data_IF_295688116483
#
_entry.id   IF_295688116483
#
_cell.length_a   1.000
_cell.length_b   1.000
_cell.length_c   1.000
_cell.angle_alpha   90.00
_cell.angle_beta   90.00
_cell.angle_gamma   90.00
#
_symmetry.space_group_name_H-M   'P 1'
#
loop_
_entity.id
_entity.type
_entity.pdbx_description
1 polymer ?
#
# COMPACT_ATOMS: atom_id res chain seq x y z
N UNK A 1 -57.23 -17.40 24.00
CA UNK A 1 -56.27 -16.88 24.85
C UNK A 1 -55.38 -16.42 23.51
N UNK A 2 -54.92 -15.58 23.32
CA UNK A 2 -54.34 -15.05 21.85
C UNK A 2 -52.68 -15.32 22.64
N UNK A 3 -51.67 -16.06 21.66
CA UNK A 3 -50.44 -16.54 21.47
C UNK A 3 -49.51 -15.45 21.03
N UNK A 4 -49.22 -14.97 22.03
CA UNK A 4 -48.01 -13.52 21.99
C UNK A 4 -46.65 -14.44 21.22
N UNK A 5 -46.61 -14.25 19.80
CA UNK A 5 -45.40 -14.16 18.97
C UNK A 5 -44.58 -13.06 19.75
N UNK A 6 -43.28 -13.28 20.43
CA UNK A 6 -41.70 -12.97 20.67
C UNK A 6 -41.15 -12.83 19.69
N UNK A 7 -40.96 -11.70 19.15
CA UNK A 7 -39.78 -11.08 17.77
C UNK A 7 -38.81 -12.26 18.36
N UNK A 8 -38.32 -12.90 17.10
CA UNK A 8 -37.08 -13.75 17.58
C UNK A 8 -35.92 -12.73 17.57
N UNK A 9 -35.19 -12.74 18.69
CA UNK A 9 -34.00 -11.96 18.92
C UNK A 9 -33.28 -12.26 17.71
N UNK A 10 -32.67 -11.51 17.11
CA UNK A 10 -32.04 -11.58 15.86
C UNK A 10 -30.31 -11.98 16.63
N UNK A 11 -29.98 -12.77 16.22
CA UNK A 11 -28.44 -13.33 16.54
C UNK A 11 -27.41 -12.32 15.93
N UNK A 12 -27.10 -11.70 17.03
CA UNK A 12 -26.00 -10.99 16.54
C UNK A 12 -24.58 -11.51 15.84
N UNK A 13 -24.79 -11.19 14.31
CA UNK A 13 -23.78 -11.98 13.61
C UNK A 13 -22.84 -11.31 14.05
N UNK A 14 -21.00 -11.71 13.70
CA UNK A 14 -20.29 -10.90 13.68
C UNK A 14 -20.01 -10.44 12.27
N UNK A 15 -19.46 -9.13 12.44
CA UNK A 15 -19.32 -7.96 11.50
C UNK A 15 -18.13 -8.92 10.55
N UNK A 16 -18.40 -8.61 9.19
CA UNK A 16 -17.04 -9.32 8.05
C UNK A 16 -17.07 -8.27 6.81
N UNK A 17 -15.86 -8.14 6.25
CA UNK A 17 -15.55 -7.73 5.24
C UNK A 17 -15.57 -8.79 4.51
N UNK A 18 -16.63 -8.47 2.87
CA UNK A 18 -16.48 -9.65 1.77
C UNK A 18 -16.55 -8.49 0.73
N UNK A 19 -16.69 -9.35 -0.26
CA UNK A 19 -16.86 -8.96 -1.87
C UNK A 19 -18.70 -8.72 -1.38
N UNK A 20 -19.00 -7.42 -2.18
CA UNK A 20 -20.22 -7.30 -2.28
C UNK A 20 -21.53 -8.15 -3.19
N UNK A 21 -22.53 -8.31 -2.47
CA UNK A 21 -23.23 -8.97 -3.24
C UNK A 21 -24.42 -8.21 -3.99
N UNK A 22 -25.52 -8.16 -4.79
CA UNK A 22 -26.93 -7.66 -5.36
C UNK A 22 -27.28 -6.95 -4.28
N UNK A 23 -28.07 -7.66 -2.67
CA UNK A 23 -28.35 -7.16 -1.95
C UNK A 23 -27.57 -6.19 -1.30
N UNK A 24 -26.63 -5.91 -1.43
CA UNK A 24 -26.24 -4.38 -0.79
C UNK A 24 -26.03 -3.08 -1.10
N UNK A 25 -26.30 -3.52 -2.63
CA UNK A 25 -26.45 -2.02 -3.33
C UNK A 25 -27.16 -1.12 -3.12
N UNK A 26 -28.37 -1.65 -3.01
CA UNK A 26 -29.54 -0.88 -2.79
C UNK A 26 -29.05 0.17 -1.14
N UNK A 27 -29.18 -0.52 -0.41
CA UNK A 27 -28.73 0.30 0.81
C UNK A 27 -27.75 1.16 0.78
N UNK A 28 -26.58 0.53 0.19
CA UNK A 28 -25.36 1.65 -0.14
C UNK A 28 -26.08 2.66 -0.50
N UNK A 29 -26.53 2.35 -1.97
CA UNK A 29 -26.88 3.84 -2.65
C UNK A 29 -27.88 4.87 -1.73
N UNK A 30 -29.12 4.26 -1.15
CA UNK A 30 -30.26 4.72 -0.20
C UNK A 30 -29.49 5.82 0.42
N UNK A 31 -27.97 4.92 1.94
CA UNK A 31 -27.32 5.94 3.05
C UNK A 31 -26.67 6.70 1.81
N UNK A 32 -25.89 6.80 0.58
CA UNK A 32 -24.92 7.78 -0.02
C UNK A 32 -26.05 8.74 0.08
N UNK A 33 -27.65 8.82 -0.83
CA UNK A 33 -28.26 10.03 -0.63
C UNK A 33 -29.16 10.58 0.22
N UNK A 34 -29.21 9.80 1.21
CA UNK A 34 -29.41 10.63 2.44
C UNK A 34 -28.55 11.46 3.08
N UNK A 35 -27.05 10.82 3.28
CA UNK A 35 -26.28 11.79 3.36
C UNK A 35 -25.61 13.24 2.56
N UNK A 36 -26.08 12.86 1.53
CA UNK A 36 -26.24 13.56 0.22
C UNK A 36 -26.80 14.87 0.51
N UNK A 37 -28.09 14.52 0.72
CA UNK A 37 -29.45 15.83 1.06
C UNK A 37 -29.45 16.10 2.47
N UNK A 38 -28.41 15.63 3.50
CA UNK A 38 -27.77 16.06 4.91
C UNK A 38 -26.76 17.00 4.45
N UNK A 39 -26.36 16.72 3.38
CA UNK A 39 -24.54 18.12 3.35
C UNK A 39 -23.40 17.56 3.93
N UNK A 40 -23.24 16.05 4.13
CA UNK A 40 -22.29 15.91 4.71
C UNK A 40 -21.13 15.61 3.72
N UNK A 41 -20.41 15.69 4.64
CA UNK A 41 -18.72 16.60 3.62
C UNK A 41 -17.91 15.22 3.82
N UNK A 42 -17.59 15.11 2.05
CA UNK A 42 -16.94 13.73 1.83
C UNK A 42 -17.90 12.60 1.46
N UNK A 43 -18.92 13.13 1.12
CA UNK A 43 -20.10 12.21 0.18
C UNK A 43 -19.82 11.64 -1.13
N UNK A 44 -19.33 9.99 -1.49
CA UNK A 44 -19.13 9.79 -2.91
C UNK A 44 -20.05 9.28 -3.50
N UNK A 45 -21.77 9.82 -3.15
CA UNK A 45 -22.38 9.85 -4.34
C UNK A 45 -22.21 10.20 -5.62
N UNK A 46 -21.88 11.35 -5.87
CA UNK A 46 -21.17 11.58 -7.50
C UNK A 46 -20.57 10.79 -8.13
N UNK A 47 -19.96 9.92 -7.41
CA UNK A 47 -19.66 8.47 -8.10
C UNK A 47 -20.00 7.14 -8.26
N UNK A 48 -21.44 7.52 -7.96
CA UNK A 48 -22.14 6.27 -8.13
C UNK A 48 -21.70 5.34 -9.29
N UNK A 49 -21.95 5.49 -10.33
CA UNK A 49 -21.56 5.29 -11.30
C UNK A 49 -19.83 4.11 -11.58
N UNK A 50 -19.09 4.51 -10.60
CA UNK A 50 -17.68 4.04 -10.14
C UNK A 50 -18.35 2.78 -9.28
N UNK A 51 -18.67 3.46 -8.63
CA UNK A 51 -18.83 2.26 -7.26
C UNK A 51 -20.09 0.76 -7.96
N UNK A 52 -20.77 1.27 -8.48
CA UNK A 52 -22.26 0.42 -9.56
C UNK A 52 -20.71 -0.48 -10.23
N UNK A 53 -20.19 -0.07 -11.18
CA UNK A 53 -19.34 -0.48 -11.81
C UNK A 53 -17.94 -1.63 -11.03
N UNK A 54 -17.68 -1.40 -10.30
CA UNK A 54 -16.88 -1.73 -9.10
C UNK A 54 -17.87 -3.33 -8.40
N UNK A 55 -18.52 -3.06 -8.45
CA UNK A 55 -19.69 -4.14 -7.94
C UNK A 55 -19.75 -5.22 -9.10
N UNK A 56 -20.04 -4.79 -10.15
CA UNK A 56 -20.42 -5.76 -11.72
C UNK A 56 -19.02 -6.19 -11.58
N UNK A 57 -17.65 -6.00 -11.49
CA UNK A 57 -16.26 -6.27 -11.91
C UNK A 57 -15.91 -7.29 -10.55
N UNK A 58 -16.76 -7.48 -9.47
CA UNK A 58 -16.04 -7.91 -8.68
C UNK A 58 -15.12 -7.68 -7.37
N UNK A 59 -15.17 -5.87 -7.63
CA UNK A 59 -14.11 -5.50 -6.80
C UNK A 59 -14.56 -4.55 -5.70
N UNK A 60 -15.48 -4.57 -5.60
CA UNK A 60 -16.22 -3.65 -4.41
C UNK A 60 -16.26 -4.54 -3.29
N UNK A 61 -15.90 -3.63 -2.17
CA UNK A 61 -15.16 -5.03 -0.49
C UNK A 61 -16.80 -4.00 0.20
N UNK A 62 -17.21 -4.65 1.06
CA UNK A 62 -18.21 -4.08 2.04
C UNK A 62 -18.07 -4.61 3.27
N UNK A 63 -18.10 -3.72 4.08
CA UNK A 63 -18.29 -4.09 5.88
C UNK A 63 -19.39 -3.90 6.26
N UNK A 64 -19.96 -5.25 6.39
CA UNK A 64 -21.49 -5.25 6.94
C UNK A 64 -20.86 -5.74 8.67
N UNK A 65 -22.23 -4.74 8.90
CA UNK A 65 -22.53 -4.24 10.84
C UNK A 65 -22.98 -5.98 10.83
N UNK A 66 -22.40 -6.31 12.56
CA UNK A 66 -23.35 -7.42 12.43
C UNK A 66 -24.06 -7.42 13.30
N UNK A 67 -24.48 -5.91 13.93
CA UNK A 67 -25.82 -6.04 14.45
C UNK A 67 -27.20 -6.02 13.47
N UNK A 68 -26.97 -5.07 12.51
CA UNK A 68 -27.67 -4.60 11.52
C UNK A 68 -28.05 -5.68 9.88
N UNK A 69 -27.08 -6.30 10.19
CA UNK A 69 -26.59 -6.92 8.64
C UNK A 69 -26.31 -6.49 7.46
N UNK A 70 -26.14 -5.19 7.68
CA UNK A 70 -26.23 -4.15 6.37
C UNK A 70 -25.35 -3.51 6.15
N UNK A 71 -24.63 -3.41 4.78
CA UNK A 71 -23.55 -2.91 4.62
C UNK A 71 -23.02 -1.10 5.19
N UNK A 72 -22.27 -1.01 5.89
CA UNK A 72 -22.45 0.48 6.52
C UNK A 72 -20.81 1.40 6.02
N UNK A 73 -20.19 0.21 5.26
CA UNK A 73 -19.07 0.95 4.83
C UNK A 73 -18.85 0.30 3.37
N UNK A 74 -18.43 0.77 2.38
CA UNK A 74 -17.29 0.39 1.24
C UNK A 74 -15.87 0.69 1.20
N UNK A 75 -15.14 -0.13 0.25
CA UNK A 75 -13.76 0.23 -0.56
C UNK A 75 -13.75 -0.60 -1.82
N UNK A 76 -13.68 0.61 -3.50
CA UNK A 76 -13.30 -0.08 -4.31
C UNK A 76 -11.61 0.35 -4.49
N UNK A 77 -11.18 -0.60 -5.47
CA UNK A 77 -9.73 -0.29 -5.94
C UNK A 77 -9.13 -1.31 -4.85
N UNK A 78 -7.80 -1.62 -5.06
CA UNK A 78 -7.02 -2.10 -3.92
C UNK A 78 -6.59 -0.76 -3.30
N UNK A 79 -6.78 0.05 -2.66
CA UNK A 79 -6.15 1.56 -1.93
C UNK A 79 -5.42 1.69 -3.24
N UNK A 80 -5.18 1.75 -4.32
CA UNK A 80 -4.57 2.05 -5.68
C UNK A 80 -5.51 3.76 -5.69
N UNK A 81 -4.50 4.65 -6.75
CA UNK A 81 -5.47 6.30 -6.58
C UNK A 81 -6.29 6.25 -6.97
N UNK A 82 -6.77 5.51 -8.30
CA UNK A 82 -8.48 5.52 -8.30
C UNK A 82 -9.39 5.10 -7.03
N UNK A 83 -8.89 4.52 -5.99
CA UNK A 83 -10.00 3.25 -4.89
C UNK A 83 -11.04 4.72 -4.40
N UNK A 84 -11.70 4.44 -3.41
CA UNK A 84 -12.79 5.31 -2.79
C UNK A 84 -12.73 4.20 -1.86
N UNK A 85 -12.71 4.80 -0.62
CA UNK A 85 -13.17 4.29 0.86
C UNK A 85 -14.17 5.21 1.56
N UNK A 86 -15.39 4.58 1.80
CA UNK A 86 -16.31 5.43 2.71
C UNK A 86 -16.39 4.70 3.92
N UNK A 87 -17.30 5.38 4.77
CA UNK A 87 -17.67 4.47 6.17
C UNK A 87 -19.25 5.72 6.02
N UNK A 88 -20.11 4.85 6.27
CA UNK A 88 -21.03 5.97 6.52
C UNK A 88 -21.03 6.34 8.05
N UNK A 89 -21.43 7.56 8.00
CA UNK A 89 -21.51 8.67 9.10
C UNK A 89 -21.72 8.22 10.65
N UNK A 90 -22.76 7.97 10.76
CA UNK A 90 -22.81 7.12 12.16
C UNK A 90 -21.80 5.93 12.72
N UNK A 91 -21.28 5.71 11.69
CA UNK A 91 -20.67 4.29 12.15
C UNK A 91 -19.14 4.62 11.98
N UNK A 92 -19.32 6.15 11.50
CA UNK A 92 -17.66 6.56 11.80
C UNK A 92 -17.04 6.41 13.12
N UNK A 93 -15.83 6.80 13.56
CA UNK A 93 -15.33 6.77 14.75
C UNK A 93 -15.36 5.51 15.41
N UNK A 94 -15.69 4.09 15.00
CA UNK A 94 -15.58 2.79 15.43
C UNK A 94 -14.77 1.81 14.78
N UNK A 95 -13.53 2.51 14.09
CA UNK A 95 -12.50 2.13 14.10
C UNK A 95 -12.91 0.99 12.78
N UNK A 96 -13.67 1.03 11.77
CA UNK A 96 -14.22 0.42 10.64
C UNK A 96 -13.59 0.88 9.47
N UNK A 97 -13.01 2.04 9.24
CA UNK A 97 -12.07 2.56 8.27
C UNK A 97 -10.81 1.86 8.53
N UNK A 98 -9.96 1.86 9.85
CA UNK A 98 -9.15 1.38 10.24
C UNK A 98 -9.09 -0.23 9.59
N UNK A 99 -10.23 -1.33 10.31
CA UNK A 99 -10.31 -2.32 9.23
C UNK A 99 -10.43 -2.34 7.99
N UNK A 100 -10.97 -1.56 7.32
CA UNK A 100 -11.23 -2.21 5.63
C UNK A 100 -9.71 -1.58 5.17
N UNK A 101 -8.63 -0.35 5.80
CA UNK A 101 -7.26 -0.10 5.43
C UNK A 101 -6.34 -1.56 5.52
N UNK A 102 -6.78 -2.44 6.78
CA UNK A 102 -6.19 -3.50 7.13
C UNK A 102 -6.08 -4.40 6.23
N UNK A 103 -7.58 -4.55 6.30
CA UNK A 103 -7.67 -5.80 5.10
C UNK A 103 -7.06 -5.79 3.60
N UNK A 104 -7.34 -4.65 3.25
CA UNK A 104 -6.64 -3.96 1.87
C UNK A 104 -5.46 -3.94 1.65
N UNK A 105 -4.63 -3.48 2.41
CA UNK A 105 -3.08 -3.58 2.91
C UNK A 105 -3.25 -5.56 2.84
N UNK A 106 -3.73 -6.55 3.43
CA UNK A 106 -3.33 -7.95 3.50
C UNK A 106 -3.43 -8.23 2.60
N UNK A 107 -4.73 -7.66 1.32
CA UNK A 107 -4.96 -8.18 0.39
C UNK A 107 -3.76 -8.06 -0.20
N UNK A 108 -3.36 -6.41 -0.42
CA UNK A 108 -2.40 -5.76 -1.17
C UNK A 108 -0.89 -6.98 -1.16
N UNK A 109 -0.56 -7.25 -0.11
CA UNK A 109 0.57 -7.97 0.54
C UNK A 109 0.85 -9.67 -0.46
N UNK A 110 -0.62 -9.84 -0.25
CA UNK A 110 -0.78 -11.41 -0.55
C UNK A 110 -0.76 -11.08 -2.35
N UNK A 111 -0.78 -10.18 -2.78
CA UNK A 111 -0.99 -10.07 -4.46
C UNK A 111 0.62 -9.47 -4.81
N UNK A 112 1.31 -9.64 -3.75
CA UNK A 112 3.20 -8.99 -4.23
C UNK A 112 2.90 -7.48 -4.83
N UNK A 113 1.90 -6.81 -3.97
CA UNK A 113 2.33 -5.19 -4.39
C UNK A 113 3.34 -4.87 -3.47
N UNK A 114 4.73 -3.84 -3.45
CA UNK A 114 4.98 -3.64 -2.43
C UNK A 114 4.85 -1.86 -2.17
N UNK A 115 3.94 -1.05 -3.29
CA UNK A 115 3.49 0.37 -2.66
C UNK A 115 2.08 0.25 -2.81
N UNK A 116 1.32 0.93 -1.98
CA UNK A 116 0.16 1.69 -2.55
C UNK A 116 -0.34 3.06 -2.47
N UNK A 117 -0.42 4.05 -3.58
CA UNK A 117 -0.33 5.06 -3.69
C UNK A 117 -1.96 5.53 -3.50
N UNK A 118 -2.57 6.19 -3.18
CA UNK A 118 -3.86 6.86 -2.65
C UNK A 118 -3.61 8.70 -2.94
N UNK A 119 -4.87 8.73 -2.79
CA UNK A 119 -4.99 10.00 -3.09
C UNK A 119 -6.35 10.76 -1.64
N UNK A 120 -5.55 11.79 -0.91
CA UNK A 120 -6.46 11.54 0.23
C UNK A 120 -7.43 12.69 -0.32
N UNK A 121 -9.09 12.48 -0.11
CA UNK A 121 -10.18 13.31 -0.42
C UNK A 121 -11.25 12.53 0.62
N UNK A 122 -11.87 14.04 1.05
CA UNK A 122 -11.56 15.39 1.13
C UNK A 122 -10.37 15.84 1.98
N UNK A 123 -9.62 16.58 1.58
CA UNK A 123 -8.09 16.83 2.45
C UNK A 123 -8.55 16.22 3.90
N UNK A 124 -9.29 17.34 4.95
CA UNK A 124 -9.73 16.23 6.04
C UNK A 124 -9.64 14.95 6.24
N UNK A 125 -9.51 14.09 5.56
CA UNK A 125 -9.07 12.62 5.37
C UNK A 125 -7.45 12.73 5.78
N UNK A 126 -6.80 13.26 5.70
CA UNK A 126 -4.96 12.87 5.39
C UNK A 126 -4.79 12.67 7.41
N UNK A 127 -5.57 13.04 8.01
CA UNK A 127 -4.68 12.57 9.90
C UNK A 127 -5.39 11.14 9.85
N UNK A 128 -6.17 11.13 8.90
CA UNK A 128 -6.61 9.05 9.50
C UNK A 128 -5.48 8.53 7.96
N UNK A 129 -5.04 8.76 7.51
CA UNK A 129 -4.10 8.13 6.37
C UNK A 129 -3.03 8.16 6.80
N UNK A 130 -2.55 9.37 7.23
CA UNK A 130 -0.96 9.25 8.01
C UNK A 130 -1.30 8.11 9.32
N UNK A 131 -2.33 8.41 9.71
CA UNK A 131 -2.50 6.97 10.98
C UNK A 131 -2.26 5.73 10.75
N UNK A 132 -2.80 5.61 9.10
CA UNK A 132 -2.73 4.35 8.78
C UNK A 132 -1.31 3.87 8.48
N UNK A 133 -0.27 4.55 8.08
CA UNK A 133 0.95 4.71 7.90
C UNK A 133 1.36 5.07 6.42
N UNK A 134 0.40 6.22 6.04
CA UNK A 134 0.68 6.85 4.35
C UNK A 134 1.67 7.85 4.57
N UNK A 135 2.28 8.29 3.68
CA UNK A 135 3.20 9.35 3.73
C UNK A 135 2.80 10.11 2.73
N UNK A 136 2.69 11.70 2.57
CA UNK A 136 2.25 12.44 2.10
C UNK A 136 3.21 12.49 1.00
N UNK A 137 3.05 12.99 -0.30
CA UNK A 137 3.83 13.11 -1.20
C UNK A 137 3.67 14.66 -1.42
N UNK A 138 4.99 15.53 -0.84
CA UNK A 138 5.34 16.63 -1.47
C UNK A 138 4.83 16.90 -3.14
N UNK A 139 4.27 18.62 -3.05
CA UNK A 139 4.03 18.98 -4.20
C UNK A 139 3.26 18.12 -5.16
N UNK A 140 2.54 17.07 -4.98
CA UNK A 140 2.02 16.13 -6.09
C UNK A 140 0.70 16.28 -6.64
N UNK A 141 1.00 15.96 -8.23
CA UNK A 141 -0.11 16.30 -9.47
C UNK A 141 -0.74 14.74 -9.45
N UNK A 142 -2.07 15.32 -9.42
CA UNK A 142 -2.93 15.84 -8.42
C UNK A 142 -2.72 15.91 -6.67
N UNK A 143 -3.00 17.27 -6.08
CA UNK A 143 -2.41 17.42 -4.53
C UNK A 143 -3.10 16.13 -3.88
N UNK A 144 -2.42 16.12 -2.44
CA UNK A 144 -2.78 14.97 -1.59
C UNK A 144 -2.73 13.66 -2.01
N UNK A 145 -1.80 13.02 -2.71
CA UNK A 145 -1.37 12.00 -2.72
C UNK A 145 -0.49 11.61 -1.79
N UNK A 146 -0.60 10.02 -1.60
CA UNK A 146 0.24 9.56 -0.18
C UNK A 146 0.59 7.93 -0.48
N UNK A 147 1.73 7.49 -0.13
CA UNK A 147 1.92 6.54 -0.26
C UNK A 147 2.43 5.79 1.20
N UNK A 148 2.11 4.49 0.77
CA UNK A 148 2.30 3.40 1.82
C UNK A 148 3.59 2.18 1.36
N UNK A 149 4.53 1.89 1.69
CA UNK A 149 5.72 1.11 1.50
C UNK A 149 4.83 -0.24 1.99
N UNK A 150 4.81 -1.30 1.53
CA UNK A 150 4.24 -2.58 2.25
C UNK A 150 5.87 -3.50 2.22
N UNK A 151 6.37 -3.50 3.68
CA UNK A 151 7.62 -4.25 4.05
C UNK A 151 7.18 -5.74 3.29
N UNK A 152 8.31 -6.41 2.98
CA UNK A 152 8.60 -7.84 2.63
C UNK A 152 9.74 -8.06 3.22
N UNK A 153 8.99 -9.30 4.45
CA UNK A 153 10.50 -9.58 5.16
C UNK A 153 11.16 -10.91 4.47
N UNK A 154 12.47 -11.71 4.24
CA UNK A 154 12.87 -12.92 3.98
C UNK A 154 13.23 -13.42 5.43
N UNK A 155 12.87 -15.18 5.02
CA UNK A 155 14.12 -15.63 5.99
C UNK A 155 15.42 -15.92 5.39
N UNK A 156 15.92 -15.45 6.53
CA UNK A 156 17.97 -15.68 6.19
C UNK A 156 18.10 -17.35 6.22
N UNK A 157 18.94 -17.33 5.12
CA UNK A 157 19.42 -19.06 5.03
C UNK A 157 19.63 -19.02 6.57
N UNK A 158 20.37 -20.53 7.00
CA UNK A 158 20.85 -20.91 8.46
C UNK A 158 22.20 -20.73 7.70
N UNK A 159 22.50 -20.93 6.94
CA UNK A 159 24.45 -21.28 6.49
C UNK A 159 24.57 -19.45 5.95
N UNK A 160 25.67 -19.18 6.04
CA UNK A 160 26.11 -17.76 5.72
C UNK A 160 27.03 -17.29 6.54
N UNK A 161 27.46 -15.82 6.57
CA UNK A 161 28.34 -14.88 7.59
C UNK A 161 27.47 -13.79 7.47
N UNK A 162 26.74 -13.42 8.63
CA UNK A 162 25.95 -11.93 9.03
C UNK A 162 26.85 -10.88 8.85
N UNK A 163 26.17 -10.02 7.99
CA UNK A 163 26.27 -8.78 7.01
C UNK A 163 25.88 -7.84 7.59
N UNK A 164 26.10 -6.24 7.83
CA UNK A 164 25.27 -4.69 7.39
C UNK A 164 25.48 -4.57 5.99
N UNK A 165 24.09 -3.97 5.99
CA UNK A 165 24.05 -3.66 4.33
C UNK A 165 23.41 -2.45 4.83
N UNK A 166 23.43 -1.37 3.76
CA UNK A 166 23.17 0.01 3.66
C UNK A 166 23.08 0.12 1.98
N UNK A 167 21.65 0.22 1.30
CA UNK A 167 21.30 0.58 0.19
C UNK A 167 20.64 2.79 0.08
N UNK A 168 21.74 3.27 -0.97
CA UNK A 168 21.63 4.59 -0.87
C UNK A 168 20.98 4.69 -2.27
N UNK A 169 19.79 5.40 -2.40
CA UNK A 169 19.45 5.93 -4.23
C UNK A 169 19.39 7.25 -4.11
N UNK A 170 19.96 7.71 -5.71
CA UNK A 170 20.30 9.36 -5.50
C UNK A 170 19.54 9.30 -6.50
N UNK A 171 19.23 10.78 -7.04
CA UNK A 171 19.22 11.41 -8.42
C UNK A 171 20.22 10.97 -9.15
N UNK A 172 20.15 11.36 -10.37
CA UNK A 172 20.99 10.84 -11.69
C UNK A 172 22.20 11.50 -11.95
N UNK A 173 22.09 12.89 -10.82
CA UNK A 173 23.10 13.80 -10.95
C UNK A 173 24.37 13.46 -10.16
N UNK A 174 23.98 11.76 -9.11
CA UNK A 174 25.05 11.91 -8.72
C UNK A 174 26.41 11.01 -9.42
N UNK A 175 26.01 10.14 -10.73
CA UNK A 175 26.81 9.74 -11.18
C UNK A 175 28.20 10.52 -11.76
N UNK A 176 27.95 12.07 -12.28
CA UNK A 176 28.67 12.85 -12.24
C UNK A 176 29.24 14.10 -11.33
N UNK A 177 28.54 13.73 -9.85
CA UNK A 177 28.61 14.63 -8.83
C UNK A 177 28.84 13.86 -7.28
N UNK A 178 29.95 14.04 -6.88
CA UNK A 178 30.16 13.25 -5.64
C UNK A 178 29.29 13.13 -4.29
N UNK A 179 29.58 14.62 -4.07
CA UNK A 179 28.43 15.85 -3.28
C UNK A 179 27.06 15.83 -3.67
N UNK A 180 26.90 14.95 -3.54
CA UNK A 180 24.99 14.15 -3.90
C UNK A 180 24.44 13.86 -2.38
N UNK A 181 23.29 14.54 -2.02
CA UNK A 181 22.52 13.97 -1.02
C UNK A 181 21.39 12.76 -1.77
N UNK A 182 21.43 11.72 -0.74
CA UNK A 182 20.80 10.33 -1.16
C UNK A 182 19.51 11.20 -1.37
N UNK A 183 18.54 10.16 -2.05
CA UNK A 183 16.65 10.33 -2.11
C UNK A 183 16.59 9.40 -0.65
N UNK A 184 16.66 8.45 -0.66
CA UNK A 184 16.52 7.53 0.51
C UNK A 184 17.86 6.87 0.91
N UNK A 185 17.97 6.26 2.19
CA UNK A 185 19.34 5.88 2.75
C UNK A 185 18.82 4.77 3.81
N UNK A 186 18.41 3.41 3.38
CA UNK A 186 17.76 2.23 3.95
C UNK A 186 18.97 1.29 4.38
N UNK A 187 18.55 0.92 5.45
CA UNK A 187 19.43 -0.11 6.22
C UNK A 187 19.16 -1.83 6.29
N UNK A 188 19.70 -2.43 6.07
CA UNK A 188 19.09 -3.70 6.27
C UNK A 188 19.90 -4.84 6.99
N UNK A 189 19.94 -6.36 7.39
CA UNK A 189 20.52 -7.31 7.99
C UNK A 189 20.83 -7.81 6.80
N UNK A 190 21.89 -8.94 6.25
CA UNK A 190 21.64 -10.19 5.91
C UNK A 190 22.93 -10.98 6.27
N UNK A 191 22.86 -11.93 5.40
CA UNK A 191 23.69 -13.52 4.72
C UNK A 191 24.78 -13.23 4.04
N UNK A 192 25.79 -13.49 4.29
CA UNK A 192 26.97 -13.71 2.85
C UNK A 192 26.49 -15.18 2.56
N UNK A 193 26.50 -15.67 1.65
CA UNK A 193 26.53 -17.27 1.40
C UNK A 193 28.06 -17.58 0.54
N UNK A 194 28.12 -19.27 0.69
CA UNK A 194 29.29 -19.79 -0.13
C UNK A 194 29.71 -18.88 -1.49
N UNK A 195 28.83 -18.76 -2.01
CA UNK A 195 28.88 -18.23 -3.37
C UNK A 195 28.82 -17.03 -3.67
N UNK A 196 28.73 -16.43 -2.76
CA UNK A 196 29.42 -15.30 -2.48
C UNK A 196 28.23 -13.98 -2.66
N UNK A 197 26.96 -14.55 -2.88
CA UNK A 197 25.14 -13.87 -2.98
C UNK A 197 25.16 -13.63 -1.09
N UNK A 198 24.65 -12.54 -1.51
CA UNK A 198 24.24 -11.87 0.19
C UNK A 198 22.44 -11.58 0.00
N UNK A 199 22.35 -12.45 1.04
CA UNK A 199 20.67 -12.23 0.37
C UNK A 199 20.08 -11.51 2.03
N UNK A 200 18.97 -10.49 1.90
CA UNK A 200 18.61 -9.76 2.72
C UNK A 200 17.81 -9.77 3.45
N UNK A 201 17.64 -9.80 5.15
CA UNK A 201 16.13 -10.13 5.76
C UNK A 201 15.22 -9.30 5.33
N UNK A 202 15.01 -8.37 4.26
CA UNK A 202 13.94 -7.46 3.74
C UNK A 202 14.45 -7.30 2.60
N UNK A 203 13.68 -6.89 1.46
CA UNK A 203 13.46 -5.70 0.12
C UNK A 203 13.44 -5.05 0.75
N UNK A 204 14.58 -4.11 -0.03
CA UNK A 204 14.69 -2.96 -0.02
C UNK A 204 14.19 -2.15 -1.43
N UNK A 205 13.20 -1.41 -1.00
CA UNK A 205 12.75 -0.71 -2.55
C UNK A 205 12.68 0.76 -2.62
N UNK A 206 12.59 1.08 -3.54
CA UNK A 206 12.85 2.56 -4.04
C UNK A 206 11.32 2.91 -4.99
N UNK A 207 10.25 3.85 -4.38
CA UNK A 207 9.35 4.16 -5.89
C UNK A 207 9.18 5.40 -6.68
N UNK A 208 9.23 5.22 -7.64
CA UNK A 208 9.75 6.64 -8.53
C UNK A 208 8.39 7.63 -7.95
N UNK A 209 7.21 6.56 -7.57
CA UNK A 209 5.89 7.99 -7.25
C UNK A 209 6.12 8.35 -6.30
N UNK A 210 6.88 8.08 -5.02
CA UNK A 210 7.08 8.33 -3.77
C UNK A 210 8.30 9.82 -4.21
N UNK A 211 9.16 9.80 -5.13
CA UNK A 211 10.39 10.46 -5.80
C UNK A 211 10.14 11.37 -7.62
N UNK A 212 8.72 11.92 -7.37
CA UNK A 212 8.47 11.92 -9.10
C UNK A 212 9.46 12.94 -9.83
N UNK A 213 10.50 13.61 -9.07
CA UNK A 213 11.42 14.04 -10.04
C UNK A 213 12.92 13.22 -10.40
N UNK A 214 13.13 12.06 -9.42
CA UNK A 214 13.33 11.16 -9.37
C UNK A 214 13.74 10.51 -10.73
N UNK A 215 14.07 10.49 -12.20
CA UNK A 215 14.26 9.48 -13.15
C UNK A 215 15.88 9.13 -13.27
N UNK A 216 15.69 8.15 -13.56
CA UNK A 216 17.18 7.37 -13.79
C UNK A 216 18.00 7.14 -12.36
N UNK A 217 17.37 7.23 -11.11
CA UNK A 217 17.94 6.73 -9.98
C UNK A 217 19.42 5.83 -10.29
N UNK A 218 20.69 6.40 -9.51
CA UNK A 218 21.68 6.10 -9.11
C UNK A 218 21.52 5.22 -7.66
N UNK A 219 21.99 4.11 -7.41
CA UNK A 219 22.32 2.97 -6.48
C UNK A 219 23.33 2.63 -6.20
N UNK A 220 23.70 2.71 -4.79
CA UNK A 220 24.35 2.66 -4.55
C UNK A 220 24.57 1.53 -3.08
N UNK A 221 25.70 0.25 -3.33
CA UNK A 221 25.19 -0.69 -1.96
C UNK A 221 26.25 -1.01 -1.38
N UNK A 222 26.29 -0.67 -0.66
CA UNK A 222 28.03 -0.58 0.60
C UNK A 222 27.38 -1.88 1.77
N UNK A 223 28.06 -2.97 2.09
CA UNK A 223 28.40 -4.67 3.12
C UNK A 223 29.65 -4.00 3.71
N UNK A 224 28.96 -3.81 5.17
CA UNK A 224 30.15 -3.90 6.26
C UNK A 224 30.64 -2.97 6.15
N UNK A 225 30.23 -1.29 5.69
CA UNK A 225 31.43 -0.32 4.90
C UNK A 225 31.76 0.00 3.85
N UNK A 226 32.06 -1.77 2.91
CA UNK A 226 32.55 -1.77 1.78
C UNK A 226 31.35 -1.48 0.69
N UNK A 227 31.97 -0.20 -0.40
CA UNK A 227 30.90 -0.18 -1.75
C UNK A 227 31.12 -1.84 -2.45
N UNK A 228 30.07 -2.11 -2.92
CA UNK A 228 30.08 -2.91 -3.86
C UNK A 228 30.14 -2.55 -4.90
N UNK A 229 29.25 -1.72 -5.01
CA UNK A 229 28.70 -1.02 -6.55
C UNK A 229 28.04 0.33 -6.26
N UNK A 230 28.40 1.23 -7.01
CA UNK A 230 27.31 2.66 -7.40
C UNK A 230 27.22 2.59 -9.01
N UNK A 231 26.08 2.31 -9.62
CA UNK A 231 25.36 3.10 -11.05
C UNK A 231 23.81 3.62 -11.21
N UNK A 232 23.51 3.68 -12.28
CA UNK A 232 22.30 3.89 -12.82
C UNK A 232 21.31 2.14 -12.43
N UNK A 233 20.37 2.49 -11.96
CA UNK A 233 19.63 1.19 -11.45
C UNK A 233 19.04 0.36 -12.92
N UNK A 234 18.89 1.08 -14.02
CA UNK A 234 18.44 0.52 -14.97
C UNK A 234 19.81 0.00 -16.02
N UNK A 235 21.20 0.11 -15.62
CA UNK A 235 22.07 -0.48 -16.04
C UNK A 235 22.02 -2.04 -15.81
N UNK A 236 22.01 -2.85 -16.75
CA UNK A 236 22.19 -4.17 -17.45
C UNK A 236 23.31 -4.80 -15.64
N UNK A 237 24.22 -4.31 -15.61
CA UNK A 237 25.16 -4.47 -14.66
C UNK A 237 24.92 -4.37 -13.25
N UNK A 238 24.02 -3.77 -12.96
CA UNK A 238 23.53 -3.20 -11.86
C UNK A 238 21.87 -4.54 -11.81
N UNK A 239 21.56 -4.65 -12.70
CA UNK A 239 20.57 -6.08 -12.46
C UNK A 239 20.62 -7.15 -12.47
N UNK A 240 22.14 -7.64 -13.02
CA UNK A 240 23.12 -8.79 -12.39
C UNK A 240 23.84 -8.72 -11.15
N UNK A 241 23.81 -7.86 -10.82
CA UNK A 241 23.96 -7.87 -9.43
C UNK A 241 22.72 -7.21 -8.30
N UNK A 242 21.60 -7.41 -8.61
CA UNK A 242 20.08 -8.27 -7.86
C UNK A 242 19.41 -6.63 -7.93
N UNK A 243 19.62 -5.21 -8.52
CA UNK A 243 18.81 -4.31 -8.63
C UNK A 243 17.91 -4.81 -9.56
N UNK A 244 16.61 -5.20 -9.31
CA UNK A 244 14.91 -5.31 -10.02
C UNK A 244 14.34 -4.34 -9.91
N UNK A 245 14.07 -4.47 -11.33
CA UNK A 245 12.98 -3.34 -11.99
C UNK A 245 11.68 -3.86 -11.55
N UNK A 246 10.53 -3.07 -10.63
CA UNK A 246 9.20 -2.86 -10.60
C UNK A 246 8.25 -2.28 -11.25
N UNK A 247 7.32 -2.65 -10.95
CA UNK A 247 6.28 -1.37 -11.77
C UNK A 247 6.37 -0.03 -11.61
N UNK A 248 6.72 0.20 -10.21
CA UNK A 248 6.90 1.82 -9.91
C UNK A 248 8.31 2.18 -9.31
N UNK A 249 9.16 1.08 -10.01
CA UNK A 249 10.70 1.50 -9.16
C UNK A 249 11.30 0.62 -9.22
N UNK A 250 12.14 0.43 -8.41
CA UNK A 250 13.45 -0.84 -8.09
C UNK A 250 13.11 -1.40 -7.16
N UNK A 251 13.95 -2.32 -6.56
CA UNK A 251 14.10 -3.28 -5.46
C UNK A 251 15.56 -4.16 -5.34
N UNK A 252 15.88 -4.62 -4.26
CA UNK A 252 16.61 -5.46 -4.40
C UNK A 252 15.97 -6.65 -3.05
N UNK A 253 16.30 -7.51 -3.68
CA UNK A 253 16.58 -8.98 -2.23
C UNK A 253 17.53 -9.59 -1.83
N UNK A 254 18.66 -9.35 -2.88
CA UNK A 254 19.54 -9.69 -2.65
C UNK A 254 20.58 -8.96 -3.35
N UNK A 255 22.15 -8.91 -2.97
CA UNK A 255 23.14 -8.62 -3.47
C UNK A 255 24.19 -9.61 -4.25
N UNK A 256 24.29 -9.66 -5.56
CA UNK A 256 25.49 -11.07 -6.22
C UNK A 256 26.74 -10.17 -6.27
N UNK A 257 27.93 -11.39 -6.27
CA UNK A 257 29.51 -10.60 -6.46
C UNK A 257 29.24 -10.09 -8.05
N UNK A 258 30.53 -9.56 -8.38
CA UNK A 258 30.97 -9.10 -9.75
C UNK A 258 30.88 -10.13 -10.53
N UNK A 259 30.34 -11.07 -11.51
CA UNK A 259 30.86 -12.45 -12.64
C UNK A 259 32.72 -11.54 -12.67
N UNK A 260 33.12 -12.45 -12.24
CA UNK A 260 34.64 -13.03 -12.63
C UNK A 260 34.62 -13.20 -14.51
N UNK A 261 34.75 -11.65 -15.30
CA UNK A 261 35.32 -12.10 -16.71
C UNK A 261 35.97 -12.94 -16.97
#
# INVERSE_FOLDING_TARGET
MPSTNQPKALATSRSVIRRSKAEDIAPIRSWLEAEDAAGVHGNFLCNWSVIARAHKDQELLVYIDGKTGLPVAFQLGRLLQSGILQVKQDFRGRGIGKKMVAYCVNLARRKSEDLLVIQCKPSSSIPFWQRMGFTLIPDSDPPNKAYKVLERRHDLPAVGKPVDVVIRFYPEERKWRDACTALVQLAASGKELPDGVIQLDRRISFHEDAYPLARDVVVEAEVNGVRQFIDKAKYRELQQRGVTRCRNGWFIDQIRPEESR
#
